data_IF_288019790292
#
_entry.id   IF_288019790292
#
_cell.length_a   1.000
_cell.length_b   1.000
_cell.length_c   1.000
_cell.angle_alpha   90.00
_cell.angle_beta   90.00
_cell.angle_gamma   90.00
#
_symmetry.space_group_name_H-M   'P 1'
#
loop_
_entity.id
_entity.type
_entity.pdbx_description
1 polymer ?
#
# COMPACT_ATOMS: atom_id res chain seq x y z
N UNK A 1 43.37 -63.67 3.85
CA UNK A 1 44.21 -62.74 4.61
C UNK A 1 42.92 -61.80 4.67
N UNK A 2 41.68 -61.75 5.88
CA UNK A 2 41.20 -60.57 5.76
C UNK A 2 41.14 -59.24 6.38
N UNK A 3 41.12 -58.30 5.46
CA UNK A 3 41.37 -57.05 6.64
C UNK A 3 40.17 -56.68 7.10
N UNK A 4 40.13 -56.24 8.30
CA UNK A 4 39.26 -55.72 9.34
C UNK A 4 39.30 -54.46 8.73
N UNK A 5 37.43 -54.60 8.24
CA UNK A 5 36.86 -53.00 7.77
C UNK A 5 36.26 -51.99 8.99
N UNK A 6 36.89 -50.94 9.48
CA UNK A 6 36.39 -50.30 10.30
C UNK A 6 35.48 -49.42 10.34
N UNK A 7 34.52 -50.01 11.11
CA UNK A 7 33.03 -49.21 10.99
C UNK A 7 33.12 -47.80 11.85
N UNK A 8 32.86 -46.98 10.43
CA UNK A 8 32.59 -45.59 11.09
C UNK A 8 31.33 -45.65 12.28
N UNK A 9 32.07 -44.95 13.41
CA UNK A 9 31.12 -44.36 14.51
C UNK A 9 29.87 -43.44 13.81
N UNK A 10 28.58 -43.52 13.83
CA UNK A 10 28.01 -42.80 13.29
C UNK A 10 27.20 -41.58 14.82
N UNK A 11 27.89 -40.58 14.51
CA UNK A 11 27.39 -40.11 15.98
C UNK A 11 26.18 -39.38 16.03
N UNK A 12 25.25 -39.47 16.69
CA UNK A 12 23.58 -39.29 16.69
C UNK A 12 23.79 -37.57 17.28
N UNK A 13 22.56 -36.80 17.06
CA UNK A 13 22.99 -35.68 18.09
C UNK A 13 22.69 -35.98 19.56
N UNK A 14 23.38 -34.79 20.01
CA UNK A 14 22.98 -35.03 21.84
C UNK A 14 21.25 -34.36 22.38
N UNK A 15 20.90 -34.31 23.18
CA UNK A 15 19.54 -33.87 23.68
C UNK A 15 20.41 -32.37 23.88
N UNK A 16 20.99 -32.12 23.88
CA UNK A 16 21.24 -30.83 24.39
C UNK A 16 21.81 -29.79 23.11
N UNK A 17 22.38 -31.00 22.19
CA UNK A 17 22.38 -29.90 21.17
C UNK A 17 20.86 -29.64 19.79
N UNK A 18 20.10 -30.34 20.17
CA UNK A 18 18.58 -30.06 20.11
C UNK A 18 17.94 -29.12 21.00
N UNK A 19 18.33 -29.00 22.15
CA UNK A 19 17.88 -28.08 23.10
C UNK A 19 17.98 -26.51 22.79
N UNK A 20 19.52 -26.32 22.43
CA UNK A 20 19.90 -25.19 22.43
C UNK A 20 19.57 -24.56 20.99
N UNK A 21 19.07 -25.53 20.24
CA UNK A 21 18.51 -24.96 18.67
C UNK A 21 17.37 -24.18 18.85
N UNK A 22 16.74 -25.23 19.68
CA UNK A 22 15.20 -24.62 19.77
C UNK A 22 14.89 -23.58 20.30
N UNK A 23 16.15 -23.37 21.89
CA UNK A 23 16.16 -22.44 22.70
C UNK A 23 16.22 -20.92 21.91
N UNK A 24 17.29 -21.08 21.16
CA UNK A 24 17.48 -19.77 20.02
C UNK A 24 16.69 -19.74 18.88
N UNK A 25 16.23 -20.65 18.42
CA UNK A 25 14.93 -19.86 17.08
C UNK A 25 13.64 -19.64 18.33
N UNK A 26 13.69 -19.93 19.14
CA UNK A 26 12.26 -19.29 20.08
C UNK A 26 13.01 -17.53 20.40
N UNK A 27 14.08 -17.72 20.79
CA UNK A 27 14.42 -16.20 20.44
C UNK A 27 14.12 -15.43 19.62
N UNK A 28 14.87 -16.05 17.94
CA UNK A 28 14.75 -15.01 17.20
C UNK A 28 13.35 -14.67 16.65
N UNK A 29 12.16 -15.75 17.05
CA UNK A 29 10.73 -15.77 16.50
C UNK A 29 10.49 -14.97 17.41
N UNK A 30 10.45 -14.34 18.39
CA UNK A 30 10.12 -13.28 19.30
C UNK A 30 10.64 -11.99 18.91
N UNK A 31 11.41 -11.37 18.53
CA UNK A 31 12.05 -10.66 18.22
C UNK A 31 11.80 -10.44 16.69
N UNK A 32 11.61 -11.35 15.44
CA UNK A 32 11.31 -11.47 14.51
C UNK A 32 9.77 -10.89 14.05
N UNK A 33 8.78 -11.20 15.18
CA UNK A 33 7.69 -11.06 15.15
C UNK A 33 7.13 -9.77 15.09
N UNK A 34 7.39 -8.85 16.31
CA UNK A 34 7.58 -7.58 16.73
C UNK A 34 7.82 -6.93 15.84
N UNK A 35 8.95 -6.89 15.05
CA UNK A 35 9.20 -6.40 13.56
C UNK A 35 8.35 -6.06 12.26
N UNK A 36 7.82 -7.41 12.20
CA UNK A 36 7.38 -7.87 11.11
C UNK A 36 6.00 -7.22 10.39
N UNK A 37 5.55 -6.59 12.05
CA UNK A 37 3.88 -5.89 11.60
C UNK A 37 4.08 -4.70 11.29
N UNK A 38 5.60 -3.86 11.58
CA UNK A 38 5.98 -2.68 11.41
C UNK A 38 6.29 -2.86 9.69
N UNK A 39 6.50 -3.89 9.27
CA UNK A 39 7.26 -3.74 7.79
C UNK A 39 6.34 -4.05 6.93
N UNK A 40 4.73 -4.81 7.57
CA UNK A 40 4.05 -4.76 6.71
C UNK A 40 3.30 -3.54 6.75
N UNK A 41 2.97 -2.62 7.93
CA UNK A 41 2.49 -1.35 7.48
C UNK A 41 2.50 -0.38 6.65
N UNK A 42 4.29 -0.12 6.74
CA UNK A 42 4.44 0.63 5.83
C UNK A 42 4.46 0.15 4.31
N UNK A 43 4.52 -1.37 4.01
CA UNK A 43 4.65 -1.85 2.89
C UNK A 43 3.32 -1.36 2.22
N UNK A 44 2.31 -1.27 2.93
CA UNK A 44 1.19 -0.89 2.72
C UNK A 44 0.45 0.45 2.48
N UNK A 45 1.64 1.59 3.19
CA UNK A 45 1.37 2.80 2.94
C UNK A 45 2.04 2.66 1.43
N UNK A 46 3.72 2.28 1.25
CA UNK A 46 4.09 2.49 0.42
C UNK A 46 2.96 2.00 -1.02
N UNK A 47 2.82 0.96 -1.02
CA UNK A 47 1.42 0.65 -1.99
C UNK A 47 0.66 1.86 -1.97
N UNK A 48 -0.20 2.57 -1.29
CA UNK A 48 -1.44 3.58 -1.33
C UNK A 48 -0.46 5.18 -1.84
N UNK A 49 0.66 5.17 -2.01
CA UNK A 49 1.38 6.41 -2.47
C UNK A 49 1.72 5.83 -4.05
N UNK A 50 1.90 4.56 -4.00
CA UNK A 50 2.19 4.29 -5.21
C UNK A 50 0.69 4.20 -5.90
N UNK A 51 -0.51 4.09 -5.49
CA UNK A 51 -1.60 4.06 -6.10
C UNK A 51 -1.95 5.44 -6.80
N UNK A 52 -2.09 6.14 -5.16
CA UNK A 52 -2.07 7.61 -5.69
C UNK A 52 -1.34 8.13 -7.01
N UNK A 53 -0.16 8.01 -6.67
CA UNK A 53 0.97 8.66 -8.45
C UNK A 53 0.30 7.93 -9.17
N UNK A 54 -0.41 6.79 -9.55
CA UNK A 54 -1.06 6.40 -10.43
C UNK A 54 -2.00 7.18 -10.90
N UNK A 55 -3.04 7.07 -10.59
CA UNK A 55 -4.35 7.55 -10.18
C UNK A 55 -4.14 9.51 -10.70
N UNK A 56 -2.33 10.08 -9.85
CA UNK A 56 -2.46 11.19 -10.61
C UNK A 56 -2.31 11.59 -11.98
N UNK A 57 -1.21 10.56 -12.36
CA UNK A 57 -1.05 10.19 -14.09
C UNK A 57 -2.07 10.06 -14.96
N UNK A 58 -3.29 9.45 -14.50
CA UNK A 58 -4.57 9.03 -15.35
C UNK A 58 -5.48 10.35 -14.98
N UNK A 59 -5.22 11.20 -13.96
CA UNK A 59 -6.13 12.42 -14.12
C UNK A 59 -5.16 13.97 -15.09
N UNK A 60 -3.65 13.34 -15.31
CA UNK A 60 -3.06 14.48 -15.80
C UNK A 60 -3.32 14.08 -17.24
N UNK A 61 -3.30 12.93 -17.64
CA UNK A 61 -3.78 12.61 -19.28
C UNK A 61 -4.99 12.82 -19.67
N UNK A 62 -6.26 12.73 -18.21
CA UNK A 62 -7.45 13.06 -18.89
C UNK A 62 -7.16 14.97 -19.12
N UNK A 63 -6.86 15.62 -18.27
CA UNK A 63 -6.94 17.10 -18.44
C UNK A 63 -6.04 17.23 -19.53
N UNK A 64 -4.78 16.74 -20.31
CA UNK A 64 -4.11 16.76 -21.57
C UNK A 64 -5.79 16.67 -22.97
N UNK A 65 -6.11 15.77 -22.88
CA UNK A 65 -7.45 15.64 -23.32
C UNK A 65 -8.54 16.49 -23.41
N UNK A 66 -9.08 17.02 -22.31
CA UNK A 66 -10.16 17.76 -22.12
C UNK A 66 -9.88 19.18 -21.66
N UNK A 67 -8.79 19.77 -21.35
CA UNK A 67 -8.47 20.79 -20.58
C UNK A 67 -9.17 21.11 -19.29
N UNK A 68 -9.40 20.18 -18.74
CA UNK A 68 -10.75 20.29 -17.22
C UNK A 68 -10.16 18.91 -16.62
N UNK A 69 -10.04 18.77 -15.60
CA UNK A 69 -10.26 17.40 -14.46
C UNK A 69 -11.49 16.81 -14.22
N UNK A 70 -11.73 15.84 -13.78
CA UNK A 70 -12.81 15.05 -13.50
C UNK A 70 -13.86 16.10 -12.51
N UNK A 71 -15.19 16.60 -12.72
CA UNK A 71 -15.76 17.44 -12.04
C UNK A 71 -16.71 16.76 -11.08
N UNK A 72 -17.26 17.15 -9.92
CA UNK A 72 -17.68 16.14 -9.11
C UNK A 72 -17.14 15.70 -7.65
N UNK A 73 -18.19 16.12 -6.67
CA UNK A 73 -17.89 16.02 -5.13
C UNK A 73 -17.47 13.59 -5.41
N UNK A 74 -16.50 13.42 -5.53
CA UNK A 74 -16.56 11.91 -5.29
C UNK A 74 -16.14 11.29 -3.85
N UNK A 75 -16.67 11.01 -3.04
CA UNK A 75 -16.35 10.69 -1.42
C UNK A 75 -15.92 9.42 -1.54
N UNK A 76 -15.58 8.96 -2.89
CA UNK A 76 -15.19 7.33 -3.26
C UNK A 76 -14.83 7.42 -4.91
N UNK A 77 -13.54 6.97 -5.02
CA UNK A 77 -12.79 6.86 -6.71
C UNK A 77 -13.67 6.06 -7.05
N UNK A 78 -14.77 5.04 -6.50
CA UNK A 78 -15.54 4.16 -7.72
C UNK A 78 -16.32 5.21 -8.11
N UNK A 79 -17.37 5.99 -7.38
CA UNK A 79 -18.34 7.05 -7.56
C UNK A 79 -17.77 7.57 -9.25
N UNK A 80 -16.13 8.45 -8.42
CA UNK A 80 -15.06 7.81 -9.26
C UNK A 80 -15.92 8.18 -11.53
N UNK A 81 -15.86 6.56 -11.29
CA UNK A 81 -16.15 5.71 -12.27
C UNK A 81 -17.34 5.33 -13.06
N UNK A 82 -18.30 5.69 -11.76
CA UNK A 82 -19.64 4.84 -12.20
C UNK A 82 -20.74 6.14 -12.58
N UNK A 83 -20.52 7.77 -11.63
CA UNK A 83 -21.29 8.78 -11.62
C UNK A 83 -21.51 9.61 -12.39
N UNK A 84 -20.53 10.28 -13.57
CA UNK A 84 -20.73 11.13 -14.32
C UNK A 84 -19.58 11.56 -15.61
N UNK A 85 -19.04 10.48 -16.38
CA UNK A 85 -18.52 10.54 -17.59
C UNK A 85 -17.94 9.78 -17.68
N UNK A 86 -18.46 8.31 -18.80
CA UNK A 86 -17.81 7.18 -19.60
C UNK A 86 -16.68 7.56 -19.79
N UNK A 87 -16.10 8.58 -20.00
CA UNK A 87 -14.71 9.11 -20.51
C UNK A 87 -13.47 9.05 -19.19
N UNK A 88 -13.65 9.04 -18.29
CA UNK A 88 -13.04 9.10 -16.52
C UNK A 88 -12.85 7.75 -16.69
N UNK A 89 -13.47 6.54 -16.97
CA UNK A 89 -13.17 5.20 -16.86
C UNK A 89 -12.13 4.34 -18.04
N UNK A 90 -11.62 5.18 -18.70
CA UNK A 90 -10.71 4.70 -19.85
C UNK A 90 -9.10 5.30 -19.32
N UNK A 91 -9.31 6.11 -18.64
CA UNK A 91 -7.99 6.24 -17.60
C UNK A 91 -8.02 5.61 -16.24
N UNK A 92 -8.75 5.70 -15.76
CA UNK A 92 -8.64 5.07 -14.56
C UNK A 92 -9.03 3.30 -14.11
N UNK A 93 -9.25 2.69 -15.10
CA UNK A 93 -10.07 1.51 -15.15
C UNK A 93 -8.92 0.14 -14.84
N UNK A 94 -7.19 1.05 -14.86
CA UNK A 94 -5.69 0.31 -14.50
C UNK A 94 -5.93 0.24 -13.24
N UNK A 95 -6.05 1.53 -12.28
CA UNK A 95 -6.57 1.80 -10.81
C UNK A 95 -6.68 0.93 -9.87
N UNK A 96 -6.18 0.76 -8.74
CA UNK A 96 -6.78 -1.02 -8.02
C UNK A 96 -7.45 0.19 -7.36
N UNK A 97 -9.01 -0.53 -7.20
CA UNK A 97 -9.88 0.76 -6.38
C UNK A 97 -10.09 0.65 -4.96
N UNK A 98 -9.16 -1.46 -5.00
CA UNK A 98 -9.45 -2.00 -3.85
C UNK A 98 -8.36 -1.69 -2.91
N UNK A 99 -7.91 -1.28 -1.36
CA UNK A 99 -6.46 -0.99 -1.07
C UNK A 99 -6.07 -2.40 -0.56
N UNK A 100 -5.05 -1.69 -0.26
CA UNK A 100 -3.72 -3.07 0.08
C UNK A 100 -4.57 -4.21 1.38
N UNK A 101 -5.69 -3.59 1.65
CA UNK A 101 -6.21 -4.80 2.96
C UNK A 101 -7.24 -5.20 2.12
N UNK A 102 -7.67 -4.69 0.61
CA UNK A 102 -9.32 -5.04 0.42
C UNK A 102 -10.34 -4.04 1.39
N UNK A 103 -10.32 -3.16 2.10
CA UNK A 103 -10.92 -2.24 2.02
C UNK A 103 -11.65 -1.33 0.83
N UNK A 104 -12.91 -1.70 0.66
CA UNK A 104 -13.79 -0.59 -0.30
C UNK A 104 -13.00 0.72 0.27
N UNK A 105 -13.15 1.64 -1.10
CA UNK A 105 -12.58 3.25 -1.11
C UNK A 105 -11.44 3.84 0.07
N UNK A 106 -9.85 3.51 -0.22
CA UNK A 106 -9.10 4.32 0.31
C UNK A 106 -8.55 5.42 0.21
N UNK A 107 -8.94 5.21 -1.40
CA UNK A 107 -8.57 6.91 -2.00
C UNK A 107 -9.60 7.76 -1.80
N UNK A 108 -9.09 9.33 -1.64
CA UNK A 108 -10.23 9.93 -2.07
C UNK A 108 -9.90 11.07 -3.10
N UNK A 109 -11.05 11.66 -4.17
CA UNK A 109 -10.84 12.76 -4.69
C UNK A 109 -11.57 13.75 -4.53
N UNK A 110 -10.89 15.20 -4.46
CA UNK A 110 -11.77 16.20 -3.99
C UNK A 110 -11.63 17.09 -5.13
N UNK A 111 -12.71 17.64 -6.21
CA UNK A 111 -12.08 18.71 -7.03
C UNK A 111 -12.47 20.38 -7.03
N UNK A 112 -11.55 20.29 -5.23
CA UNK A 112 -11.85 22.09 -4.58
C UNK A 112 -12.41 22.75 -5.48
N UNK A 113 -14.15 22.75 -5.34
CA UNK A 113 -14.94 23.75 -5.86
C UNK A 113 -15.32 23.93 -7.12
N UNK A 114 -15.32 22.75 -8.08
CA UNK A 114 -16.25 21.83 -9.33
C UNK A 114 -15.64 22.84 -10.20
N UNK A 115 -14.34 23.44 -10.16
CA UNK A 115 -14.23 24.60 -11.93
C UNK A 115 -13.32 23.30 -12.31
N UNK A 116 -13.11 22.48 -11.92
CA UNK A 116 -12.20 21.34 -13.07
C UNK A 116 -10.37 21.57 -13.25
N UNK A 117 -9.91 23.11 -12.29
CA UNK A 117 -9.22 23.40 -12.52
C UNK A 117 -8.20 23.06 -11.27
N UNK A 118 -8.78 22.13 -10.62
CA UNK A 118 -7.41 21.46 -9.11
C UNK A 118 -8.09 20.65 -9.28
N UNK A 119 -7.35 19.53 -8.23
CA UNK A 119 -8.32 18.60 -8.02
C UNK A 119 -7.25 18.41 -6.34
N UNK A 120 -7.29 18.04 -5.65
CA UNK A 120 -7.02 16.57 -4.49
C UNK A 120 -7.33 15.13 -4.01
N UNK A 121 -6.61 14.40 -4.12
CA UNK A 121 -5.95 13.40 -4.30
C UNK A 121 -5.36 13.15 -2.59
N UNK A 122 -6.51 11.91 -2.18
CA UNK A 122 -5.88 12.08 -0.57
C UNK A 122 -5.98 10.67 -0.24
N UNK A 123 -5.91 9.65 0.54
CA UNK A 123 -5.88 8.26 1.40
C UNK A 123 -6.46 8.38 2.88
N UNK A 124 -7.50 7.97 2.74
CA UNK A 124 -7.75 8.16 4.35
C UNK A 124 -8.10 7.21 5.25
N UNK A 125 -7.08 6.52 5.11
CA UNK A 125 -5.96 5.75 6.15
C UNK A 125 -4.80 5.21 5.97
N UNK A 126 -3.48 6.12 6.51
CA UNK A 126 -2.65 5.71 6.69
C UNK A 126 -1.92 5.11 7.91
N UNK A 127 -1.67 3.87 8.06
CA UNK A 127 -1.44 3.21 9.08
C UNK A 127 0.17 3.34 9.77
N UNK A 128 0.72 3.98 9.30
CA UNK A 128 1.99 4.68 9.93
C UNK A 128 1.71 6.11 9.80
N UNK A 129 1.67 6.49 11.59
CA UNK A 129 1.47 8.18 11.90
C UNK A 129 2.70 9.10 11.15
N UNK A 130 2.09 9.83 10.37
CA UNK A 130 3.07 10.84 9.80
C UNK A 130 2.10 11.76 10.52
N UNK A 131 3.14 12.89 11.15
CA UNK A 131 2.60 14.13 11.94
C UNK A 131 1.96 15.22 10.90
N UNK A 132 1.99 14.95 9.66
CA UNK A 132 1.55 15.66 8.07
C UNK A 132 -0.13 15.02 8.14
N UNK A 133 -0.56 15.90 9.04
CA UNK A 133 -2.03 15.71 8.50
C UNK A 133 -2.03 16.95 7.16
N UNK A 134 -2.29 16.30 5.77
CA UNK A 134 -2.48 17.50 4.72
C UNK A 134 -3.98 16.98 4.33
N UNK A 135 -4.74 18.28 4.33
CA UNK A 135 -5.64 18.85 4.47
C UNK A 135 -6.12 18.22 2.96
N UNK A 136 -7.59 17.69 2.24
CA UNK A 136 -7.81 17.62 1.12
C UNK A 136 -9.45 17.95 1.26
N UNK A 137 -10.16 18.92 0.41
CA UNK A 137 -11.22 19.52 0.97
C UNK A 137 -11.42 19.61 2.63
N UNK A 138 -12.65 18.87 3.10
CA UNK A 138 -12.79 19.18 4.48
C UNK A 138 -12.58 18.15 5.54
N UNK A 139 -11.37 17.04 4.86
CA UNK A 139 -11.10 15.96 5.30
C UNK A 139 -9.60 15.98 5.82
N UNK A 140 -9.08 15.17 7.11
CA UNK A 140 -8.00 15.18 7.29
C UNK A 140 -7.21 14.22 6.79
N UNK A 141 -5.88 13.80 6.06
CA UNK A 141 -5.21 12.95 5.28
C UNK A 141 -3.76 13.26 5.52
N UNK A 142 -2.96 11.66 6.04
CA UNK A 142 -1.70 11.12 5.93
C UNK A 142 -0.90 11.65 4.61
N UNK A 143 -1.54 12.03 3.70
CA UNK A 143 -1.23 11.78 2.51
C UNK A 143 -1.55 12.65 1.35
N UNK A 144 -1.72 13.63 0.70
CA UNK A 144 -2.32 14.35 0.07
C UNK A 144 -1.60 15.14 -1.42
N UNK A 145 -1.79 14.25 -2.56
CA UNK A 145 -1.17 14.90 -3.82
C UNK A 145 -2.25 15.80 -4.47
N UNK A 146 -2.15 17.04 -5.30
CA UNK A 146 -2.12 18.00 -6.43
C UNK A 146 -1.71 17.69 -7.50
N UNK A 147 -2.42 18.81 -8.50
CA UNK A 147 -1.89 18.60 -10.10
C UNK A 147 -0.37 19.03 -9.92
N UNK A 148 0.56 18.56 -10.93
CA UNK A 148 1.78 19.21 -11.04
C UNK A 148 1.87 20.66 -11.67
N UNK A 149 2.62 21.17 -11.14
CA UNK A 149 2.90 22.35 -11.55
C UNK A 149 3.62 22.37 -12.67
#
# INVERSE_FOLDING_TARGET
>A
MKLPTLKRKQSGFTLLELLIVVAIIAILISIGLASFSRVQKSARDTQRRSDLENIRGALEQYYADYNNYPTGVMSDLSDALEGSNPRSIVYLNEVQTLGPLGTADPYIYDDSGGSGQTYCLGSATMETVTNDSETCGSNDYGFVLTPQD
#
